data_IF_784999700649
#
_entry.id   IF_784999700649
#
_cell.length_a   1.000
_cell.length_b   1.000
_cell.length_c   1.000
_cell.angle_alpha   90.00
_cell.angle_beta   90.00
_cell.angle_gamma   90.00
#
_symmetry.space_group_name_H-M   'P 1'
#
loop_
_entity.id
_entity.type
_entity.pdbx_description
1 polymer ?
#
# COMPACT_ATOMS: atom_id res chain seq x y z
N UNK A 1 20.50 8.75 2.63
CA UNK A 1 20.23 9.22 1.08
C UNK A 1 21.04 10.63 0.99
N UNK A 2 21.06 11.26 0.02
CA UNK A 2 21.02 12.64 -0.69
C UNK A 2 19.95 13.02 -0.40
N UNK A 3 19.17 14.56 -0.89
CA UNK A 3 17.62 14.88 -1.14
C UNK A 3 17.54 14.82 -2.99
N UNK A 4 19.43 14.91 -3.50
CA UNK A 4 18.89 14.79 -5.42
C UNK A 4 19.03 13.43 -5.72
N UNK A 5 19.85 11.88 -4.82
CA UNK A 5 18.95 11.22 -5.16
C UNK A 5 17.91 10.64 -5.11
N UNK A 6 16.82 11.30 -3.53
CA UNK A 6 15.42 10.43 -3.56
C UNK A 6 14.55 11.52 -4.36
N UNK A 7 15.00 12.73 -4.93
CA UNK A 7 13.97 13.59 -5.90
C UNK A 7 14.67 12.71 -7.54
N UNK A 8 15.07 12.01 -8.11
CA UNK A 8 16.05 11.20 -8.79
C UNK A 8 14.86 10.24 -8.84
N UNK A 9 14.56 9.32 -8.18
CA UNK A 9 13.86 8.49 -7.92
C UNK A 9 12.41 8.50 -7.96
N UNK A 10 11.78 9.14 -7.32
CA UNK A 10 10.56 9.98 -7.35
C UNK A 10 10.24 10.32 -9.02
N UNK A 11 10.95 10.80 -9.77
CA UNK A 11 11.00 11.15 -10.63
C UNK A 11 10.89 10.23 -11.50
N UNK A 12 11.66 9.55 -11.36
CA UNK A 12 11.93 8.01 -11.93
C UNK A 12 10.40 7.40 -11.60
N UNK A 13 9.63 6.98 -11.17
CA UNK A 13 8.26 6.65 -10.56
C UNK A 13 7.39 7.43 -11.25
N UNK A 14 7.47 9.09 -11.37
CA UNK A 14 6.42 9.63 -11.76
C UNK A 14 6.49 9.79 -13.82
N UNK A 15 7.52 9.53 -14.11
CA UNK A 15 7.81 9.63 -15.80
C UNK A 15 7.64 7.83 -16.12
N UNK A 16 6.91 6.55 -14.90
CA UNK A 16 6.82 5.54 -15.41
C UNK A 16 5.37 5.07 -15.88
N UNK A 17 4.96 4.57 -16.91
CA UNK A 17 4.09 3.62 -17.13
C UNK A 17 3.20 3.41 -16.46
N UNK A 18 3.58 2.99 -14.94
CA UNK A 18 2.71 2.43 -14.33
C UNK A 18 2.40 3.81 -13.49
N UNK A 19 3.06 4.48 -13.61
CA UNK A 19 2.21 6.08 -12.58
C UNK A 19 1.18 6.39 -13.60
N UNK A 20 1.53 6.78 -15.15
CA UNK A 20 0.69 7.15 -16.20
C UNK A 20 -0.38 6.55 -16.08
N UNK A 21 -0.20 5.86 -15.81
CA UNK A 21 -1.99 4.76 -15.89
C UNK A 21 -2.59 4.91 -15.00
N UNK A 22 -2.30 5.22 -13.86
CA UNK A 22 -2.96 5.79 -13.04
C UNK A 22 -3.24 7.32 -12.41
N UNK A 23 -2.43 7.79 -13.21
CA UNK A 23 -2.57 9.53 -12.54
C UNK A 23 -4.23 10.14 -12.75
N UNK A 24 -4.69 9.61 -13.61
CA UNK A 24 -5.73 10.25 -14.06
C UNK A 24 -7.07 10.03 -12.90
N UNK A 25 -6.47 8.42 -12.35
CA UNK A 25 -7.41 8.38 -10.68
C UNK A 25 -6.91 8.90 -9.57
N UNK A 26 -5.80 9.01 -9.72
CA UNK A 26 -5.03 9.98 -8.22
C UNK A 26 -5.13 11.60 -8.51
N UNK A 27 -5.28 12.08 -9.40
CA UNK A 27 -5.90 13.25 -9.75
C UNK A 27 -7.18 14.08 -9.72
N UNK A 28 -8.15 12.92 -9.95
CA UNK A 28 -9.36 13.05 -8.89
C UNK A 28 -9.34 13.37 -7.49
N UNK A 29 -8.65 13.28 -6.91
CA UNK A 29 -8.86 13.41 -5.20
C UNK A 29 -7.86 14.52 -5.05
N UNK A 30 -6.88 14.66 -5.64
CA UNK A 30 -6.03 16.03 -5.31
C UNK A 30 -4.56 15.86 -6.74
N UNK A 31 -3.31 16.30 -5.64
CA UNK A 31 -1.97 16.87 -6.52
C UNK A 31 -1.27 16.13 -5.50
N UNK A 32 -0.31 15.10 -5.95
CA UNK A 32 0.75 14.85 -5.91
C UNK A 32 1.54 16.12 -4.79
N UNK A 33 1.73 16.38 -3.59
CA UNK A 33 2.85 16.41 -2.77
C UNK A 33 4.54 16.32 -2.64
N UNK A 34 4.94 16.16 -3.33
CA UNK A 34 6.27 15.29 -3.77
C UNK A 34 7.57 16.04 -3.10
N UNK A 35 7.23 17.00 -2.48
CA UNK A 35 7.94 17.61 -1.44
C UNK A 35 8.37 17.20 -0.24
N UNK A 36 7.22 16.53 0.19
CA UNK A 36 6.73 16.01 2.00
C UNK A 36 6.33 14.51 1.48
N UNK A 37 7.41 13.52 0.40
CA UNK A 37 7.26 12.63 0.37
C UNK A 37 7.97 11.83 1.78
N UNK A 38 7.93 11.07 1.98
CA UNK A 38 8.71 10.03 3.26
C UNK A 38 9.25 9.07 1.72
N UNK A 39 10.61 8.64 2.50
CA UNK A 39 11.08 7.46 2.14
C UNK A 39 11.32 6.41 3.33
N UNK A 40 10.99 5.10 2.91
CA UNK A 40 11.57 4.27 3.81
C UNK A 40 12.10 3.10 3.09
N UNK A 41 13.45 2.36 3.48
CA UNK A 41 14.13 0.99 2.79
C UNK A 41 13.38 0.44 3.68
N UNK A 42 12.75 -0.98 3.20
CA UNK A 42 12.46 -2.70 3.45
C UNK A 42 13.67 -3.29 2.95
N UNK A 43 14.02 -3.78 4.07
CA UNK A 43 14.79 -5.12 3.78
C UNK A 43 14.13 -6.35 3.35
N UNK A 44 14.07 -7.10 2.75
CA UNK A 44 13.44 -8.73 3.03
C UNK A 44 14.62 -9.59 2.18
N UNK A 45 14.78 -10.49 3.08
CA UNK A 45 15.78 -11.16 2.48
C UNK A 45 17.04 -10.75 2.14
N UNK A 46 17.84 -9.88 3.02
CA UNK A 46 19.08 -9.48 2.45
C UNK A 46 18.97 -8.27 1.15
N UNK A 47 17.45 -8.26 0.59
CA UNK A 47 17.54 -6.83 -0.25
C UNK A 47 16.71 -5.89 0.09
N UNK A 48 17.36 -5.13 -0.12
CA UNK A 48 16.58 -3.81 0.41
C UNK A 48 15.75 -3.31 -1.04
N UNK A 49 14.60 -2.42 -0.49
CA UNK A 49 13.61 -2.08 -1.13
C UNK A 49 12.71 -0.61 -0.76
N UNK A 50 12.51 0.25 -2.02
CA UNK A 50 12.53 1.33 -1.81
C UNK A 50 10.63 1.38 -1.61
N UNK A 51 10.41 2.33 0.02
CA UNK A 51 8.90 2.62 -0.15
C UNK A 51 8.98 3.73 0.13
N UNK A 52 7.87 4.54 -1.16
CA UNK A 52 7.89 6.13 -1.09
C UNK A 52 6.61 6.27 -0.25
N UNK A 53 5.88 6.98 0.74
CA UNK A 53 4.81 7.37 0.44
C UNK A 53 4.71 8.82 0.33
N UNK A 54 3.47 8.95 -0.61
CA UNK A 54 3.68 10.55 -1.17
C UNK A 54 2.16 11.35 -0.86
N UNK A 55 2.09 12.31 -0.11
CA UNK A 55 0.93 12.91 0.22
C UNK A 55 0.18 13.30 -1.01
N UNK A 56 -1.41 13.10 -1.08
CA UNK A 56 -2.43 13.75 -1.74
C UNK A 56 -3.05 15.04 -0.96
N UNK A 57 -2.70 16.02 -1.69
CA UNK A 57 -3.39 17.43 -1.10
C UNK A 57 -4.21 17.89 -2.45
N UNK A 58 -5.19 18.69 -1.86
CA UNK A 58 -6.36 19.59 -1.69
C UNK A 58 -6.19 21.00 -2.71
N UNK A 59 -7.01 21.21 -3.71
CA UNK A 59 -7.08 22.55 -3.52
C UNK A 59 -6.15 23.90 -2.01
N UNK A 60 -6.60 23.02 -0.68
CA UNK A 60 -6.25 24.22 -0.11
C UNK A 60 -5.40 24.00 0.83
N UNK A 61 -4.76 23.36 0.44
CA UNK A 61 -2.97 22.16 0.66
C UNK A 61 -3.52 21.75 2.21
N UNK A 62 -4.87 21.07 2.12
CA UNK A 62 -4.80 19.95 3.14
C UNK A 62 -4.85 18.71 2.58
N UNK A 63 -4.49 17.40 3.44
CA UNK A 63 -4.22 16.06 2.61
C UNK A 63 -5.55 15.63 2.75
N UNK A 64 -5.77 15.10 1.82
CA UNK A 64 -6.84 14.49 1.42
C UNK A 64 -6.61 12.80 1.01
N UNK A 65 -5.44 12.35 0.81
CA UNK A 65 -5.08 11.03 1.00
C UNK A 65 -3.31 10.72 0.67
N UNK A 66 -3.01 9.38 0.66
CA UNK A 66 -1.41 9.10 0.54
C UNK A 66 -1.26 8.15 -0.59
N UNK A 67 -0.72 7.97 -1.49
CA UNK A 67 0.64 7.34 -2.08
C UNK A 67 1.62 6.52 -1.71
N UNK A 68 1.04 5.05 -1.00
CA UNK A 68 2.37 4.19 -1.33
C UNK A 68 2.42 3.84 -2.35
N UNK A 69 3.78 3.62 -2.69
CA UNK A 69 4.76 2.90 -3.64
C UNK A 69 5.70 2.09 -3.55
N UNK A 70 5.97 1.33 -4.08
CA UNK A 70 7.29 0.29 -4.50
C UNK A 70 7.65 0.31 -4.91
N UNK A 71 9.39 0.46 -5.51
CA UNK A 71 9.82 -0.07 -6.36
C UNK A 71 10.58 -1.71 -6.14
N UNK A 72 9.64 -2.43 -7.37
CA UNK A 72 9.81 -3.98 -6.91
C UNK A 72 11.92 -4.74 -8.22
N UNK A 73 12.27 -2.93 -8.23
CA UNK A 73 13.59 -3.52 -9.21
C UNK A 73 13.46 -4.43 -10.31
N UNK A 74 12.14 -4.40 -10.99
CA UNK A 74 11.82 -4.86 -12.01
C UNK A 74 11.09 -6.23 -12.38
N UNK A 75 10.49 -6.78 -11.28
CA UNK A 75 9.47 -7.70 -11.60
C UNK A 75 8.61 -7.89 -12.56
N UNK A 76 7.64 -8.70 -13.10
CA UNK A 76 7.24 -8.97 -14.44
C UNK A 76 5.90 -9.15 -13.46
N UNK A 77 5.55 -9.53 -12.10
CA UNK A 77 4.50 -10.11 -11.74
C UNK A 77 3.15 -9.38 -11.51
N UNK A 78 3.81 -7.68 -11.31
CA UNK A 78 2.05 -7.52 -11.45
C UNK A 78 1.65 -7.37 -12.66
N UNK A 79 -0.17 -6.80 -12.49
CA UNK A 79 -0.49 -6.74 -13.73
C UNK A 79 0.08 -5.64 -14.47
N UNK A 80 -0.20 -5.65 -15.44
CA UNK A 80 0.73 -4.92 -17.29
C UNK A 80 1.92 -4.97 -16.87
N UNK A 81 2.63 -5.83 -16.22
CA UNK A 81 4.17 -6.07 -16.48
C UNK A 81 4.68 -4.59 -15.03
N UNK A 82 3.62 -3.84 -14.10
CA UNK A 82 4.11 -2.60 -13.80
C UNK A 82 5.07 -3.42 -12.92
N UNK A 83 6.18 -1.92 -12.67
CA UNK A 83 7.46 -1.82 -11.98
C UNK A 83 7.35 -1.68 -10.41
N UNK A 84 6.34 -0.54 -10.23
CA UNK A 84 5.48 0.24 -8.86
C UNK A 84 4.49 -0.57 -8.71
N UNK A 85 4.42 -1.32 -7.12
CA UNK A 85 3.52 -1.20 -6.55
C UNK A 85 2.32 -0.45 -5.95
N UNK A 86 1.80 0.03 -6.09
CA UNK A 86 0.71 1.23 -5.60
C UNK A 86 -0.74 0.77 -4.94
N UNK A 87 -0.60 1.73 -4.06
CA UNK A 87 -2.12 1.87 -2.57
C UNK A 87 -2.09 2.99 -2.56
N UNK A 88 -3.42 3.29 -2.98
CA UNK A 88 -3.61 4.61 -2.35
C UNK A 88 -4.76 4.29 -1.06
N UNK A 89 -4.53 5.28 -0.13
CA UNK A 89 -5.24 5.79 1.09
C UNK A 89 -6.21 7.16 1.02
N UNK A 90 -7.47 6.78 1.19
CA UNK A 90 -8.26 7.74 0.82
C UNK A 90 -8.56 8.31 2.33
N UNK A 91 -8.03 9.38 2.52
CA UNK A 91 -8.37 10.27 4.11
C UNK A 91 -9.12 11.33 4.11
N UNK A 92 -10.07 11.75 2.75
CA UNK A 92 -11.03 12.34 2.92
C UNK A 92 -12.15 12.55 3.96
N UNK A 93 -12.45 11.31 4.51
CA UNK A 93 -13.21 11.42 5.68
C UNK A 93 -12.44 10.86 6.64
N UNK A 94 -10.99 11.12 7.00
CA UNK A 94 -10.53 10.83 8.06
C UNK A 94 -9.82 12.20 9.19
N UNK A 95 -10.20 12.45 9.88
CA UNK A 95 -9.75 13.82 10.91
C UNK A 95 -8.44 13.39 10.74
N UNK A 96 -7.28 14.21 10.17
CA UNK A 96 -5.79 14.02 11.13
C UNK A 96 -5.39 14.46 12.40
N UNK A 97 -6.42 15.46 12.73
CA UNK A 97 -6.01 15.88 13.99
C UNK A 97 -7.33 14.91 15.17
N UNK A 98 -7.70 14.68 14.75
CA UNK A 98 -9.00 13.92 16.18
C UNK A 98 -8.19 12.46 15.92
N UNK A 99 -7.60 12.28 14.91
CA UNK A 99 -7.10 10.49 14.40
C UNK A 99 -8.93 10.10 14.21
N UNK A 100 -10.10 10.31 14.17
CA UNK A 100 -11.12 9.66 13.95
C UNK A 100 -11.69 9.73 12.54
N UNK A 101 -12.25 9.08 12.49
CA UNK A 101 -12.87 8.89 11.04
C UNK A 101 -12.81 7.73 9.95
N UNK A 102 -13.30 7.53 8.94
CA UNK A 102 -12.70 6.11 7.94
C UNK A 102 -11.61 6.17 6.54
N UNK A 103 -10.79 5.31 6.22
CA UNK A 103 -10.05 5.17 5.18
C UNK A 103 -10.26 4.28 4.75
N UNK A 104 -9.69 4.27 3.14
CA UNK A 104 -10.30 3.89 2.07
C UNK A 104 -8.96 3.30 1.71
N UNK A 105 -8.65 1.68 1.26
CA UNK A 105 -7.56 1.84 0.61
C UNK A 105 -8.25 1.04 -0.64
N UNK A 106 -6.68 1.16 -1.62
CA UNK A 106 -7.16 0.98 -3.10
C UNK A 106 -5.98 0.78 -3.75
N UNK A 107 -5.98 -0.86 -4.12
CA UNK A 107 -4.38 -1.67 -5.09
C UNK A 107 -5.06 -0.59 -6.08
N UNK A 108 -4.03 0.09 -6.92
CA UNK A 108 -3.70 0.60 -7.84
C UNK A 108 -4.36 -0.19 -9.47
N UNK A 109 -2.83 -1.14 -9.02
CA UNK A 109 -2.64 -2.18 -10.12
C UNK A 109 -3.63 -3.06 -10.04
N UNK A 110 -4.61 -3.35 -9.46
CA UNK A 110 -5.43 -4.29 -9.56
C UNK A 110 -6.64 -3.27 -10.18
N UNK A 111 -7.13 -2.85 -11.36
CA UNK A 111 -8.31 -2.04 -11.91
C UNK A 111 -8.98 -1.16 -10.55
N UNK A 112 -7.74 -0.63 -9.47
CA UNK A 112 -8.03 0.42 -8.78
C UNK A 112 -9.21 -0.52 -7.90
N UNK A 113 -9.08 -1.44 -6.82
CA UNK A 113 -9.77 -2.17 -6.51
C UNK A 113 -9.53 -1.73 -4.89
N UNK A 114 -11.08 -1.19 -4.58
CA UNK A 114 -11.16 -0.76 -3.00
C UNK A 114 -10.94 -2.17 -2.55
N UNK A 115 -9.89 -2.27 -1.20
CA UNK A 115 -9.93 -3.86 -0.81
C UNK A 115 -10.19 -3.36 0.65
N UNK A 116 -10.35 -2.41 1.13
CA UNK A 116 -10.19 -2.71 2.55
C UNK A 116 -10.87 -1.06 2.60
N UNK A 117 -11.29 -0.87 3.85
CA UNK A 117 -12.25 0.31 5.00
C UNK A 117 -11.85 -0.27 6.25
N UNK A 118 -11.13 0.84 6.60
CA UNK A 118 -10.69 1.23 8.36
C UNK A 118 -11.44 2.29 9.16
N UNK A 119 -12.21 1.80 10.03
CA UNK A 119 -12.42 2.93 10.99
C UNK A 119 -11.47 3.43 12.23
N UNK A 120 -11.49 4.52 12.55
CA UNK A 120 -10.77 5.06 13.60
C UNK A 120 -11.21 5.67 14.95
N UNK A 121 -11.43 5.37 15.88
CA UNK A 121 -11.88 6.35 17.27
C UNK A 121 -10.68 6.78 17.82
N UNK A 122 -9.78 8.01 17.58
CA UNK A 122 -9.24 8.63 18.66
C UNK A 122 -8.13 7.86 18.36
N UNK A 123 -7.44 7.14 17.10
CA UNK A 123 -6.19 6.51 16.81
C UNK A 123 -6.49 5.30 16.89
N UNK A 124 -7.73 4.40 17.55
CA UNK A 124 -8.01 3.24 17.61
C UNK A 124 -8.61 2.45 16.38
N UNK A 125 -8.35 1.34 16.00
CA UNK A 125 -9.07 1.12 14.75
C UNK A 125 -10.00 0.54 15.73
N UNK A 126 -11.18 0.73 15.39
CA UNK A 126 -13.21 -0.38 15.66
C UNK A 126 -13.44 -0.72 14.98
N UNK A 127 -13.26 -0.90 13.74
CA UNK A 127 -13.40 -1.73 12.27
C UNK A 127 -12.52 -1.47 11.43
N UNK A 128 -12.11 -3.11 10.89
CA UNK A 128 -11.42 -3.43 9.78
C UNK A 128 -12.10 -4.12 8.81
N UNK A 129 -12.46 -4.22 7.37
CA UNK A 129 -13.14 -4.65 6.39
C UNK A 129 -12.10 -4.71 5.40
N UNK A 130 -11.36 -6.26 5.40
CA UNK A 130 -10.98 -6.38 4.03
C UNK A 130 -11.27 -7.79 3.69
N UNK A 131 -11.58 -7.43 1.81
CA UNK A 131 -12.04 -8.93 1.15
C UNK A 131 -11.27 -9.53 0.33
N UNK A 132 -10.11 -9.19 0.38
CA UNK A 132 -8.91 -9.68 -0.58
C UNK A 132 -9.69 -9.49 -1.80
N UNK A 133 -8.85 -9.90 -3.00
CA UNK A 133 -9.33 -10.07 -4.29
C UNK A 133 -10.79 -10.20 -4.94
N UNK A 134 -11.38 -9.86 -5.61
CA UNK A 134 -12.77 -10.19 -5.91
C UNK A 134 -12.35 -11.15 -6.77
N UNK A 135 -13.87 -12.17 -6.73
CA UNK A 135 -13.85 -13.47 -7.91
C UNK A 135 -12.91 -13.44 -9.25
N UNK A 136 -13.75 -11.81 -9.66
CA UNK A 136 -13.61 -10.88 -10.85
C UNK A 136 -12.05 -10.53 -11.14
N UNK A 137 -11.27 -10.46 -9.92
CA UNK A 137 -10.22 -10.07 -10.50
C UNK A 137 -9.33 -11.26 -10.26
N UNK A 138 -9.02 -12.18 -9.43
CA UNK A 138 -8.72 -13.41 -9.18
C UNK A 138 -8.42 -13.96 -10.59
N UNK A 139 -9.74 -14.25 -11.04
CA UNK A 139 -10.11 -15.13 -12.89
C UNK A 139 -9.32 -13.99 -13.77
N UNK A 140 -9.19 -13.17 -13.26
CA UNK A 140 -8.51 -11.77 -14.86
C UNK A 140 -7.37 -12.07 -14.68
N UNK A 141 -6.49 -11.52 -13.42
CA UNK A 141 -5.33 -11.81 -13.16
C UNK A 141 -4.74 -13.27 -12.91
N UNK A 142 -5.50 -14.27 -13.31
CA UNK A 142 -4.96 -15.34 -12.69
C UNK A 142 -3.41 -16.33 -13.62
N UNK A 143 -3.67 -15.34 -14.73
CA UNK A 143 -2.29 -15.82 -15.80
C UNK A 143 -0.94 -14.53 -15.02
N UNK A 144 -1.50 -13.94 -14.31
CA UNK A 144 -0.37 -12.70 -13.72
C UNK A 144 0.31 -13.61 -12.54
N UNK A 145 1.00 -14.76 -13.01
CA UNK A 145 1.74 -16.04 -11.61
C UNK A 145 2.67 -15.71 -11.38
N UNK A 146 3.16 -15.60 -9.95
CA UNK A 146 4.48 -15.99 -10.19
C UNK A 146 5.15 -17.65 -9.73
N UNK A 147 5.20 -17.79 -10.99
CA UNK A 147 5.44 -19.84 -10.87
C UNK A 147 6.61 -19.98 -10.41
N UNK A 148 7.82 -18.85 -9.88
CA UNK A 148 8.95 -19.37 -8.51
C UNK A 148 8.19 -19.58 -7.18
N UNK A 149 7.17 -18.78 -6.98
CA UNK A 149 6.64 -18.86 -5.74
C UNK A 149 6.23 -20.28 -4.92
N UNK A 150 7.05 -20.18 -3.48
CA UNK A 150 6.71 -21.61 -2.76
C UNK A 150 5.41 -21.71 -2.88
N UNK A 151 4.75 -23.09 -3.41
CA UNK A 151 3.44 -23.36 -3.79
C UNK A 151 2.41 -23.25 -2.30
N UNK A 152 3.12 -22.26 -1.54
CA UNK A 152 2.02 -21.84 -0.04
C UNK A 152 2.44 -20.70 0.17
N UNK A 153 2.22 -19.58 -0.55
CA UNK A 153 2.81 -17.97 0.29
C UNK A 153 1.19 -18.21 0.92
N UNK A 154 1.66 -17.70 2.37
CA UNK A 154 0.68 -17.54 3.53
C UNK A 154 0.22 -16.29 2.85
N UNK A 155 -1.25 -15.88 2.72
CA UNK A 155 -1.60 -14.37 2.16
C UNK A 155 -1.99 -14.51 0.78
N UNK A 156 -1.33 -15.61 -0.36
CA UNK A 156 -2.04 -15.87 -1.14
C UNK A 156 -3.65 -16.58 -1.75
N UNK A 157 -4.33 -15.25 -2.10
CA UNK A 157 -5.93 -15.72 -2.44
C UNK A 157 -6.32 -16.46 -2.81
N UNK A 158 -5.82 -16.48 -4.56
CA UNK A 158 -5.98 -17.11 -5.83
C UNK A 158 -4.72 -18.03 -6.42
N UNK A 159 -3.51 -17.73 -5.41
CA UNK A 159 -2.79 -19.30 -5.36
C UNK A 159 -2.09 -19.29 -6.97
N UNK A 160 -1.77 -18.00 -6.87
CA UNK A 160 -0.96 -17.76 -7.89
C UNK A 160 0.52 -16.97 -8.10
N UNK A 161 0.99 -17.19 -6.77
CA UNK A 161 2.29 -16.78 -6.01
C UNK A 161 2.28 -15.60 -6.01
N UNK A 162 1.91 -14.23 -6.21
CA UNK A 162 1.52 -13.08 -6.52
C UNK A 162 0.69 -12.45 -5.96
N UNK A 163 0.72 -12.26 -4.54
CA UNK A 163 -0.08 -11.63 -3.69
C UNK A 163 -0.37 -9.84 -3.50
N UNK A 164 -1.56 -9.50 -4.32
CA UNK A 164 -1.72 -8.23 -4.38
C UNK A 164 -1.41 -6.95 -2.56
N UNK A 165 -1.99 -6.39 -2.39
CA UNK A 165 -1.83 -5.24 -1.44
C UNK A 165 -3.17 -5.94 -0.50
N UNK A 166 -4.20 -5.89 -1.79
CA UNK A 166 -5.83 -6.35 -1.19
C UNK A 166 -5.30 -7.40 -0.23
N UNK A 167 -4.70 -8.48 -0.92
CA UNK A 167 -4.54 -10.02 -0.11
C UNK A 167 -4.11 -9.55 1.22
N UNK A 168 -2.32 -8.87 1.37
CA UNK A 168 -1.78 -8.83 2.29
C UNK A 168 -2.52 -8.33 3.17
N UNK A 169 -3.46 -6.85 2.97
CA UNK A 169 -3.96 -6.43 4.04
C UNK A 169 -5.25 -7.11 4.39
N UNK A 170 -5.81 -8.13 3.47
CA UNK A 170 -6.37 -9.14 4.48
C UNK A 170 -6.28 -10.27 5.63
N UNK A 171 -4.76 -10.62 5.23
CA UNK A 171 -3.75 -11.89 5.60
C UNK A 171 -3.76 -11.05 6.94
N UNK A 172 -3.44 -9.05 7.29
CA UNK A 172 -3.52 -8.61 7.93
C UNK A 172 -4.60 -8.70 9.23
N UNK A 173 -5.55 -8.34 8.86
CA UNK A 173 -6.43 -7.97 9.40
C UNK A 173 -7.11 -9.09 9.79
N UNK A 174 -6.87 -10.36 9.96
CA UNK A 174 -7.07 -11.60 10.25
C UNK A 174 -6.47 -12.26 11.13
N UNK A 175 -5.21 -11.70 10.75
CA UNK A 175 -3.83 -11.73 12.49
C UNK A 175 -4.27 -11.03 13.16
N UNK A 176 -4.87 -9.31 13.15
CA UNK A 176 -5.31 -8.52 14.35
C UNK A 176 -6.99 -8.93 14.97
N UNK A 177 -7.84 -9.64 13.45
CA UNK A 177 -8.69 -10.33 14.59
C UNK A 177 -8.39 -11.26 15.68
N UNK A 178 -7.72 -12.41 15.17
CA UNK A 178 -7.56 -13.45 15.91
C UNK A 178 -6.79 -12.61 17.27
N UNK A 179 -5.84 -11.51 17.65
CA UNK A 179 -4.99 -11.22 18.50
C UNK A 179 -5.14 -10.06 18.94
N UNK A 180 -6.00 -9.35 19.89
CA UNK A 180 -6.08 -8.02 20.01
C UNK A 180 -4.37 -7.65 20.90
N UNK A 181 -3.39 -8.04 20.73
CA UNK A 181 -2.50 -7.57 21.18
C UNK A 181 -1.26 -7.14 19.85
N UNK A 182 -2.16 -7.70 18.64
CA UNK A 182 -1.18 -7.26 17.68
C UNK A 182 -1.96 -5.66 17.52
N UNK A 183 -3.30 -5.20 17.47
CA UNK A 183 -3.72 -4.10 17.27
C UNK A 183 -2.85 -3.09 17.97
N UNK A 184 -2.82 -3.20 19.48
CA UNK A 184 -1.71 -2.44 20.07
C UNK A 184 -0.68 -2.21 19.66
N UNK A 185 0.26 -3.07 19.48
CA UNK A 185 1.66 -3.38 18.86
C UNK A 185 1.81 -1.60 17.86
N UNK A 186 0.76 -1.88 16.50
CA UNK A 186 0.57 -1.19 15.87
C UNK A 186 -0.01 0.12 16.15
N UNK A 187 -0.79 0.07 16.66
CA UNK A 187 -1.37 1.05 17.45
C UNK A 187 -0.18 1.64 18.57
N UNK A 188 0.63 1.62 18.95
CA UNK A 188 1.75 2.15 20.09
C UNK A 188 2.51 3.01 18.86
N UNK A 189 2.79 2.23 18.00
CA UNK A 189 4.13 3.18 16.97
C UNK A 189 2.80 4.10 16.54
N UNK A 190 1.69 3.82 16.37
CA UNK A 190 1.04 5.25 15.41
C UNK A 190 0.74 6.41 16.85
N UNK A 191 0.63 6.06 18.28
CA UNK A 191 1.03 6.98 19.05
C UNK A 191 2.21 8.25 19.15
N UNK A 192 3.22 8.10 18.39
CA UNK A 192 4.29 8.63 18.57
C UNK A 192 4.39 10.07 17.46
N UNK A 193 3.18 10.25 17.26
CA UNK A 193 2.83 11.92 16.40
C UNK A 193 2.59 11.88 14.61
N UNK A 194 2.97 10.55 14.22
CA UNK A 194 2.94 10.39 12.66
C UNK A 194 2.21 9.22 12.28
N UNK A 195 0.89 8.72 12.71
CA UNK A 195 0.11 7.17 12.90
C UNK A 195 0.64 6.82 11.42
N UNK A 196 -0.29 7.47 10.43
CA UNK A 196 -0.62 6.94 8.97
C UNK A 196 0.59 6.81 8.21
N UNK A 197 2.15 7.42 8.42
CA UNK A 197 2.47 7.49 7.47
C UNK A 197 4.08 6.51 7.46
N UNK A 198 3.79 5.45 8.12
CA UNK A 198 4.98 4.83 8.24
C UNK A 198 4.82 3.39 9.58
N UNK A 199 3.41 3.24 9.65
CA UNK A 199 3.01 2.40 10.41
C UNK A 199 3.86 0.76 10.08
N UNK A 200 3.16 -0.10 11.35
CA UNK A 200 3.39 -1.39 11.59
C UNK A 200 2.65 -2.02 9.99
N UNK A 201 1.58 -1.98 9.44
CA UNK A 201 0.36 -2.16 8.53
C UNK A 201 0.85 -2.05 7.43
N UNK A 202 1.94 -0.91 7.20
CA UNK A 202 2.33 -0.29 5.71
C UNK A 202 3.49 -1.24 5.22
N UNK A 203 4.67 -1.44 6.39
CA UNK A 203 6.08 -1.88 6.50
C UNK A 203 5.32 -3.63 6.58
N UNK A 204 4.38 -4.13 6.88
CA UNK A 204 3.96 -5.60 6.49
C UNK A 204 3.44 -5.84 5.72
N UNK A 205 2.25 -5.12 4.97
CA UNK A 205 2.06 -5.06 3.83
C UNK A 205 3.54 -4.85 2.68
N UNK A 206 3.69 -3.69 2.47
CA UNK A 206 5.43 -3.85 1.63
C UNK A 206 6.03 -5.12 1.59
N UNK A 207 6.53 -5.75 2.76
CA UNK A 207 6.76 -6.91 3.12
C UNK A 207 6.23 -7.76 2.17
N UNK A 208 4.88 -8.09 2.57
CA UNK A 208 4.12 -9.14 1.90
C UNK A 208 4.28 -9.10 0.96
N UNK A 209 3.62 -7.92 -0.26
CA UNK A 209 3.74 -7.55 -1.67
C UNK A 209 5.17 -7.91 -2.22
N UNK A 210 6.79 -7.92 -1.77
CA UNK A 210 7.30 -7.96 -1.86
C UNK A 210 8.08 -9.32 -1.65
N UNK A 211 7.86 -9.81 -0.41
CA UNK A 211 8.07 -11.41 -1.21
C UNK A 211 7.36 -11.98 -2.04
N UNK A 212 6.30 -12.04 -2.27
CA UNK A 212 5.58 -12.30 -3.40
C UNK A 212 5.97 -12.03 -4.57
N UNK A 213 6.29 -11.45 -4.99
CA UNK A 213 7.11 -10.79 -6.07
C UNK A 213 8.31 -10.97 -6.37
N UNK A 214 9.02 -11.23 -5.28
CA UNK A 214 10.47 -12.02 -5.56
C UNK A 214 10.22 -13.71 -5.68
N UNK A 215 9.66 -14.04 -4.44
CA UNK A 215 9.43 -15.60 -4.59
C UNK A 215 8.00 -16.08 -5.13
#
# INVERSE_FOLDING_TARGET
>A
MSAKTFLSDVNTFLSSDTYQRHKNFIDQHGKLDVNNTLHQKVNVNEQDYDLYIIPVINQNNAIVGKLEVIDLKGTNFLPNKDKFALNYADLSRYDLRTHTGSIILTDLNYDNFVHSQITIDRGTYTKYESKGLSEELKTKYDSVANRRAPKNVSCDGNGNGNVSYSECYRCISVAIEMSSTSSAICGIYESSGLPWWGGCNISTAAACVIISSIY
#
